data_IF_697806288257
#
_entry.id   IF_697806288257
#
_cell.length_a   1.000
_cell.length_b   1.000
_cell.length_c   1.000
_cell.angle_alpha   90.00
_cell.angle_beta   90.00
_cell.angle_gamma   90.00
#
_symmetry.space_group_name_H-M   'P 1'
#
loop_
_entity.id
_entity.type
_entity.pdbx_description
1 polymer ?
#
# COMPACT_ATOMS: atom_id res chain seq x y z
N UNK A 1 12.70 -43.50 21.13
CA UNK A 1 11.06 -43.16 21.17
C UNK A 1 11.60 -41.40 21.65
N UNK A 2 11.73 -41.35 22.93
CA UNK A 2 12.04 -39.74 23.37
C UNK A 2 12.85 -38.98 22.25
N UNK A 3 13.60 -39.03 21.62
CA UNK A 3 14.35 -38.12 21.01
C UNK A 3 13.28 -37.89 19.54
N UNK A 4 12.64 -38.88 19.23
CA UNK A 4 11.87 -38.29 18.19
C UNK A 4 10.70 -37.68 18.50
N UNK A 5 10.18 -37.62 19.78
CA UNK A 5 8.81 -37.03 20.07
C UNK A 5 9.75 -35.04 20.12
N UNK A 6 10.67 -35.52 20.62
CA UNK A 6 11.09 -34.21 20.86
C UNK A 6 11.41 -33.58 19.56
N UNK A 7 11.95 -34.29 18.53
CA UNK A 7 12.06 -33.76 16.87
C UNK A 7 10.37 -33.33 16.64
N UNK A 8 9.77 -34.23 16.72
CA UNK A 8 8.26 -33.72 15.93
C UNK A 8 8.14 -32.77 17.31
N UNK A 9 7.95 -32.64 18.08
CA UNK A 9 7.38 -31.13 19.14
C UNK A 9 8.15 -29.92 18.41
N UNK A 10 9.29 -29.92 18.20
CA UNK A 10 10.23 -29.21 17.51
C UNK A 10 9.36 -28.22 16.17
N UNK A 11 9.07 -29.20 15.22
CA UNK A 11 8.82 -28.88 13.83
C UNK A 11 7.17 -29.00 14.34
N UNK A 12 6.35 -29.04 15.02
CA UNK A 12 5.32 -28.48 15.54
C UNK A 12 5.06 -26.96 15.69
N UNK A 13 5.97 -26.61 16.43
CA UNK A 13 5.60 -25.10 16.70
C UNK A 13 7.14 -24.00 15.43
N UNK A 14 6.98 -24.55 14.82
CA UNK A 14 7.87 -23.69 14.05
C UNK A 14 6.28 -23.66 13.12
N UNK A 15 5.30 -24.66 12.75
CA UNK A 15 4.58 -23.98 11.63
C UNK A 15 3.66 -23.49 12.11
N UNK A 16 3.28 -23.29 13.49
CA UNK A 16 2.26 -22.23 13.82
C UNK A 16 2.53 -21.35 13.59
N UNK A 17 3.48 -20.39 13.77
CA UNK A 17 4.04 -18.98 13.75
C UNK A 17 4.15 -18.31 12.49
N UNK A 18 3.99 -19.18 11.40
CA UNK A 18 3.65 -18.93 9.51
C UNK A 18 2.24 -18.72 9.55
N UNK A 19 1.89 -19.19 10.55
CA UNK A 19 0.09 -19.10 9.92
C UNK A 19 -0.80 -18.04 10.20
N UNK A 20 -0.09 -17.00 11.23
CA UNK A 20 -0.85 -15.46 11.19
C UNK A 20 -0.34 -14.80 10.21
N UNK A 21 0.45 -14.77 9.31
CA UNK A 21 1.13 -13.87 8.57
C UNK A 21 0.94 -14.58 7.02
N UNK A 22 0.14 -15.83 6.71
CA UNK A 22 -0.14 -16.71 5.73
C UNK A 22 -1.47 -16.52 5.23
N UNK A 23 -2.02 -15.02 5.44
CA UNK A 23 -3.39 -13.95 4.63
C UNK A 23 -2.67 -14.02 3.20
N UNK A 24 -3.34 -13.83 2.60
CA UNK A 24 -3.33 -12.68 1.38
C UNK A 24 -4.67 -11.71 1.07
N UNK A 25 -4.40 -10.78 -0.02
CA UNK A 25 -5.17 -9.61 -0.37
C UNK A 25 -4.62 -9.00 -1.11
N UNK A 26 -5.41 -8.65 -2.21
CA UNK A 26 -5.44 -7.35 -3.01
C UNK A 26 -6.31 -6.17 -2.23
N UNK A 27 -6.00 -4.91 -2.11
CA UNK A 27 -6.72 -4.24 -1.57
C UNK A 27 -6.44 -3.13 -2.46
N UNK A 28 -7.35 -2.12 -2.80
CA UNK A 28 -7.48 -0.87 -3.64
C UNK A 28 -7.52 0.17 -2.73
N UNK A 29 -7.19 1.57 -3.39
CA UNK A 29 -6.91 2.66 -2.90
C UNK A 29 -7.76 3.53 -4.08
N UNK A 30 -8.37 4.71 -4.46
CA UNK A 30 -9.76 4.38 -3.12
C UNK A 30 -10.16 3.21 -2.87
N UNK A 31 -10.92 2.93 -2.17
CA UNK A 31 -11.41 1.02 -1.66
C UNK A 31 -13.25 1.13 -2.20
N UNK A 32 -13.37 2.45 -2.12
CA UNK A 32 -15.19 2.82 -2.98
C UNK A 32 -15.25 4.24 -3.03
N UNK A 33 -16.72 4.11 -3.89
CA UNK A 33 -17.32 5.24 -4.08
C UNK A 33 -17.31 6.37 -4.92
N UNK A 34 -17.07 7.84 -4.85
CA UNK A 34 -17.69 8.71 -5.43
C UNK A 34 -16.49 8.90 -5.99
N UNK A 35 -15.75 9.02 -7.49
CA UNK A 35 -14.81 9.44 -8.08
C UNK A 35 -15.12 10.87 -9.12
N UNK A 36 -13.43 10.94 -9.39
CA UNK A 36 -13.77 11.91 -10.37
C UNK A 36 -13.32 11.59 -11.86
N UNK A 37 -13.74 12.02 -12.88
CA UNK A 37 -13.04 11.27 -13.69
C UNK A 37 -12.16 10.69 -14.45
N UNK A 38 -10.99 11.25 -13.95
CA UNK A 38 -9.50 11.31 -14.12
C UNK A 38 -8.97 10.21 -12.90
N UNK A 39 -9.63 10.06 -12.36
CA UNK A 39 -9.19 9.23 -10.88
C UNK A 39 -8.59 7.94 -11.14
N UNK A 40 -7.47 7.56 -10.32
CA UNK A 40 -6.02 6.73 -10.15
C UNK A 40 -6.65 5.83 -9.15
N UNK A 41 -6.22 4.39 -9.47
CA UNK A 41 -6.10 3.52 -8.45
C UNK A 41 -4.60 2.73 -8.20
N UNK A 42 -4.53 3.16 -6.53
CA UNK A 42 -3.39 1.76 -6.11
C UNK A 42 -3.88 0.43 -5.71
N UNK A 43 -3.25 -0.19 -6.26
CA UNK A 43 -3.48 -1.74 -6.36
C UNK A 43 -2.77 -1.91 -5.22
N UNK A 44 -2.52 -2.64 -4.22
CA UNK A 44 -1.89 -3.28 -2.79
C UNK A 44 -2.10 -4.69 -3.32
N UNK A 45 -1.44 -5.62 -3.15
CA UNK A 45 -0.73 -7.12 -2.96
C UNK A 45 0.11 -7.30 -2.04
N UNK A 46 -0.75 -8.08 -1.13
CA UNK A 46 -0.06 -8.59 0.84
C UNK A 46 0.23 -9.80 0.08
N UNK A 47 1.44 -10.69 0.45
CA UNK A 47 2.19 -11.97 0.52
C UNK A 47 1.79 -12.74 -0.68
N UNK A 48 0.74 -13.70 -0.93
CA UNK A 48 0.97 -14.46 -2.16
C UNK A 48 0.36 -13.82 -3.52
N UNK A 49 -0.66 -12.51 -3.09
CA UNK A 49 -1.13 -11.42 -3.58
C UNK A 49 -0.21 -10.56 -4.54
N UNK A 50 0.82 -10.73 -4.27
CA UNK A 50 2.16 -9.80 -4.82
C UNK A 50 2.47 -10.56 -6.10
N UNK A 51 2.57 -11.27 -6.60
CA UNK A 51 2.72 -12.34 -8.02
C UNK A 51 1.28 -11.73 -8.97
N UNK A 52 0.09 -11.41 -8.14
CA UNK A 52 -0.81 -10.89 -9.01
C UNK A 52 -0.43 -9.50 -9.53
N UNK A 53 0.22 -8.29 -8.63
CA UNK A 53 0.39 -6.92 -9.23
C UNK A 53 1.67 -7.11 -9.70
N UNK A 54 2.56 -7.75 -9.77
CA UNK A 54 3.61 -8.21 -10.32
C UNK A 54 3.46 -8.55 -11.97
N UNK A 55 2.43 -9.13 -12.15
CA UNK A 55 1.65 -10.06 -13.38
C UNK A 55 0.42 -8.88 -13.90
N UNK A 56 -0.18 -8.11 -13.65
CA UNK A 56 -0.61 -7.12 -14.15
C UNK A 56 -0.89 -6.44 -15.20
N UNK A 57 -1.83 -6.76 -16.66
CA UNK A 57 -1.66 -7.00 -17.84
C UNK A 57 -0.72 -7.58 -18.89
N UNK A 58 0.25 -8.16 -17.92
CA UNK A 58 1.07 -9.11 -18.44
C UNK A 58 0.66 -10.94 -19.09
N UNK A 59 -0.02 -11.06 -17.44
CA UNK A 59 -0.78 -12.45 -16.90
C UNK A 59 -2.07 -12.05 -16.44
N UNK A 60 -2.22 -11.30 -15.88
CA UNK A 60 -3.62 -10.52 -15.13
C UNK A 60 -4.47 -9.76 -15.68
N UNK A 61 -5.01 -9.52 -16.71
CA UNK A 61 -5.70 -8.43 -17.44
C UNK A 61 -6.38 -7.55 -16.38
N UNK A 62 -6.05 -5.90 -16.47
CA UNK A 62 -6.91 -5.53 -15.15
C UNK A 62 -7.47 -4.13 -15.79
N UNK A 63 -8.74 -4.18 -15.47
CA UNK A 63 -9.48 -2.74 -16.26
C UNK A 63 -11.07 -2.61 -15.30
N UNK A 64 -11.46 -1.09 -16.09
CA UNK A 64 -13.12 -1.15 -15.36
C UNK A 64 -13.93 -1.66 -16.16
N UNK A 65 -14.97 -2.01 -15.56
CA UNK A 65 -16.57 -2.22 -16.59
C UNK A 65 -17.62 -1.61 -15.98
N UNK A 66 -17.98 -0.66 -16.85
CA UNK A 66 -19.19 -0.01 -16.69
C UNK A 66 -20.39 -0.88 -16.50
N UNK A 67 -21.10 -0.45 -16.00
CA UNK A 67 -23.00 -1.16 -16.01
C UNK A 67 -23.06 -1.41 -17.23
N UNK A 68 -23.01 -0.41 -17.77
CA UNK A 68 -23.44 -0.49 -19.72
C UNK A 68 -22.52 -1.38 -20.35
N UNK A 69 -21.83 -2.24 -19.98
CA UNK A 69 -20.89 -3.12 -20.81
C UNK A 69 -19.46 -3.06 -21.42
N UNK A 70 -19.42 -1.23 -20.90
CA UNK A 70 -18.23 -0.84 -21.09
C UNK A 70 -16.99 -1.26 -20.89
N UNK A 71 -15.81 -2.01 -21.01
CA UNK A 71 -14.03 -1.97 -20.33
C UNK A 71 -13.28 -0.60 -20.79
N UNK A 72 -12.79 -0.35 -20.06
CA UNK A 72 -12.05 0.84 -20.31
C UNK A 72 -10.56 -0.23 -19.29
N UNK A 73 -9.33 -0.30 -20.12
CA UNK A 73 -8.59 -0.54 -19.81
C UNK A 73 -7.61 0.10 -18.58
N UNK A 74 -7.33 -0.52 -17.33
CA UNK A 74 -5.82 0.36 -16.45
C UNK A 74 -4.95 0.21 -16.60
N UNK A 75 -4.19 0.66 -17.11
CA UNK A 75 -2.83 0.89 -17.39
C UNK A 75 -1.80 1.19 -16.32
N UNK A 76 -0.80 0.57 -16.48
CA UNK A 76 0.13 0.33 -15.24
C UNK A 76 1.37 0.94 -15.20
N UNK A 77 0.94 2.59 -14.40
CA UNK A 77 1.77 3.80 -14.66
C UNK A 77 3.26 3.93 -13.58
N UNK A 78 3.25 2.61 -12.73
CA UNK A 78 4.24 2.77 -11.80
C UNK A 78 3.80 1.15 -11.24
N UNK A 79 4.98 0.21 -10.83
CA UNK A 79 5.35 -0.88 -10.05
C UNK A 79 6.11 -0.63 -8.88
N UNK A 80 5.71 -0.58 -7.45
CA UNK A 80 7.13 -1.18 -6.56
C UNK A 80 6.90 -2.11 -6.04
N UNK A 81 7.71 -2.27 -5.48
CA UNK A 81 8.13 -3.68 -4.80
C UNK A 81 8.16 -3.07 -3.20
N UNK A 82 7.82 -3.46 -2.53
CA UNK A 82 7.94 -3.09 -0.46
C UNK A 82 9.10 -3.93 -0.32
N UNK A 83 9.48 -3.65 1.03
CA UNK A 83 10.30 -4.84 1.37
C UNK A 83 9.97 -5.90 2.39
N UNK A 84 8.97 -5.93 2.78
CA UNK A 84 8.37 -6.61 3.65
C UNK A 84 6.58 -6.93 3.00
N UNK A 85 7.11 -8.15 2.32
CA UNK A 85 5.65 -8.70 1.58
C UNK A 85 4.13 -8.04 1.48
N UNK A 86 4.73 -6.96 1.05
CA UNK A 86 4.08 -5.83 0.38
C UNK A 86 4.46 -5.85 -1.60
N UNK A 87 3.62 -5.36 -2.13
CA UNK A 87 3.64 -4.77 -3.57
C UNK A 87 2.66 -3.50 -4.03
N UNK A 88 3.04 -2.86 -5.20
CA UNK A 88 2.04 -2.06 -5.56
C UNK A 88 2.39 -1.50 -6.85
N UNK A 89 0.64 -1.54 -7.26
CA UNK A 89 0.58 -0.64 -8.23
C UNK A 89 -0.07 0.33 -8.69
N UNK A 90 0.28 1.48 -9.45
CA UNK A 90 -0.61 2.86 -9.57
C UNK A 90 -1.03 2.05 -11.06
N UNK A 91 -2.17 2.80 -11.40
CA UNK A 91 -3.17 2.23 -12.14
C UNK A 91 -3.94 3.21 -13.03
N UNK A 92 -3.72 3.78 -14.05
CA UNK A 92 -4.43 4.67 -14.60
C UNK A 92 -5.49 4.72 -15.79
N UNK A 93 -7.09 4.76 -15.68
CA UNK A 93 -7.70 4.42 -16.82
C UNK A 93 -6.91 5.01 -18.18
N UNK A 94 -7.31 3.93 -19.25
CA UNK A 94 -6.57 4.68 -20.60
C UNK A 94 -7.54 5.49 -21.00
N UNK A 95 -8.58 5.60 -20.63
CA UNK A 95 -9.71 7.25 -21.10
C UNK A 95 -9.89 7.82 -19.92
N UNK A 96 -10.76 8.78 -20.37
CA UNK A 96 -11.30 9.20 -18.87
C UNK A 96 -12.83 8.72 -19.12
N UNK A 97 -13.44 8.67 -17.48
CA UNK A 97 -14.40 8.03 -16.97
C UNK A 97 -15.97 9.07 -17.67
N UNK A 98 -16.88 8.02 -17.70
CA UNK A 98 -18.48 8.63 -18.06
C UNK A 98 -18.60 9.19 -16.63
N UNK A 99 -18.96 10.52 -16.68
CA UNK A 99 -19.94 10.86 -15.32
C UNK A 99 -21.16 10.40 -15.76
N UNK A 100 -21.37 9.99 -14.11
CA UNK A 100 -23.10 9.68 -14.12
C UNK A 100 -23.11 7.82 -14.02
N UNK A 101 -21.32 7.30 -14.32
CA UNK A 101 -21.03 5.85 -14.36
C UNK A 101 -21.37 4.96 -13.36
N UNK A 102 -21.03 3.97 -13.14
CA UNK A 102 -20.69 3.10 -11.94
C UNK A 102 -19.80 1.84 -12.94
N UNK A 103 -18.80 2.23 -12.54
CA UNK A 103 -18.26 0.89 -13.03
C UNK A 103 -17.57 0.33 -11.92
N UNK A 104 -17.26 -1.52 -12.18
CA UNK A 104 -16.29 -2.55 -11.11
C UNK A 104 -15.56 -2.56 -11.59
N UNK A 105 -14.56 -2.71 -10.76
CA UNK A 105 -12.89 -2.68 -10.67
C UNK A 105 -12.64 -4.64 -11.04
N UNK A 106 -12.18 -4.76 -12.13
CA UNK A 106 -11.92 -6.30 -12.40
C UNK A 106 -10.19 -6.79 -13.03
N UNK A 107 -10.23 -8.07 -12.62
CA UNK A 107 -8.63 -8.50 -12.76
C UNK A 107 -9.42 -9.75 -13.40
N UNK A 108 -9.16 -10.03 -14.32
CA UNK A 108 -9.19 -11.17 -14.90
C UNK A 108 -8.18 -12.00 -14.76
N UNK A 109 -8.18 -13.50 -15.01
CA UNK A 109 -7.49 -14.70 -14.73
C UNK A 109 -7.08 -14.86 -13.43
N UNK A 110 -7.16 -14.44 -12.34
CA UNK A 110 -6.42 -14.14 -11.26
C UNK A 110 -6.22 -15.81 -10.30
N UNK A 111 -5.33 -16.35 -10.15
CA UNK A 111 -5.15 -17.76 -9.19
C UNK A 111 -6.35 -18.22 -8.72
N UNK A 112 -6.79 -19.28 -8.50
CA UNK A 112 -7.93 -19.79 -7.59
C UNK A 112 -7.79 -19.71 -6.38
N UNK A 113 -6.42 -19.65 -5.81
CA UNK A 113 -6.51 -18.73 -4.40
C UNK A 113 -6.37 -17.40 -4.69
N UNK A 114 -6.98 -16.97 -5.57
CA UNK A 114 -7.06 -15.67 -5.26
C UNK A 114 -8.50 -14.52 -5.16
N UNK A 115 -8.50 -14.27 -4.07
CA UNK A 115 -10.48 -13.37 -4.08
C UNK A 115 -10.14 -11.10 -5.01
N UNK A 116 -10.69 -10.49 -5.63
CA UNK A 116 -10.82 -9.39 -5.73
C UNK A 116 -11.85 -9.06 -4.94
N UNK A 117 -12.05 -8.41 -3.79
CA UNK A 117 -13.58 -7.96 -3.67
C UNK A 117 -13.23 -7.10 -2.35
N UNK A 118 -14.38 -6.63 -1.41
CA UNK A 118 -14.59 -5.86 0.05
C UNK A 118 -14.85 -6.61 0.80
N UNK A 119 -14.47 -7.23 2.02
CA UNK A 119 -15.26 -7.52 2.90
C UNK A 119 -16.16 -6.35 3.59
N UNK A 120 -17.66 -6.76 3.86
CA UNK A 120 -18.66 -5.98 4.10
C UNK A 120 -18.89 -6.53 5.49
N UNK A 121 -18.29 -6.18 6.38
CA UNK A 121 -18.95 -6.73 7.35
C UNK A 121 -19.98 -6.62 8.49
N UNK A 122 -20.88 -5.55 7.97
CA UNK A 122 -22.25 -5.82 8.18
C UNK A 122 -22.92 -6.58 7.64
N UNK A 123 -22.75 -6.97 6.61
CA UNK A 123 -23.39 -8.23 5.41
C UNK A 123 -23.07 -9.83 5.78
N UNK A 124 -21.41 -9.76 6.13
CA UNK A 124 -20.40 -10.37 6.62
C UNK A 124 -20.33 -11.00 5.07
N UNK A 125 -20.25 -10.23 3.61
CA UNK A 125 -20.19 -10.77 2.21
C UNK A 125 -18.55 -10.44 2.06
N UNK A 126 -18.02 -10.72 0.75
CA UNK A 126 -16.94 -10.02 0.20
C UNK A 126 -18.17 -9.08 -1.42
N UNK A 127 -17.99 -8.18 -1.63
CA UNK A 127 -18.75 -7.65 -2.48
C UNK A 127 -18.04 -7.09 -3.34
N UNK A 128 -18.25 -6.66 -4.45
CA UNK A 128 -17.51 -6.14 -5.63
C UNK A 128 -16.95 -4.77 -5.33
N UNK A 129 -15.90 -4.45 -5.62
CA UNK A 129 -15.24 -2.80 -5.99
C UNK A 129 -16.32 -2.28 -6.90
N UNK A 130 -16.83 -1.03 -6.36
CA UNK A 130 -17.81 -0.67 -7.72
C UNK A 130 -17.51 1.17 -7.03
N UNK A 131 -17.26 1.75 -7.95
CA UNK A 131 -17.51 3.17 -7.90
C UNK A 131 -18.22 3.90 -9.27
N UNK A 132 -18.71 5.19 -8.70
CA UNK A 132 -19.70 6.02 -9.45
C UNK A 132 -18.78 6.79 -9.66
N UNK A 133 -18.92 7.89 -10.93
CA UNK A 133 -18.50 8.59 -11.45
C UNK A 133 -19.04 9.97 -11.33
N UNK A 134 -19.07 10.71 -9.90
CA UNK A 134 -19.90 11.57 -9.85
C UNK A 134 -19.65 13.09 -9.94
N UNK A 135 -18.18 13.45 -10.28
CA UNK A 135 -17.40 14.47 -10.32
C UNK A 135 -16.84 14.44 -11.75
N UNK A 136 -16.39 15.73 -12.81
CA UNK A 136 -15.96 15.87 -13.31
C UNK A 136 -14.21 15.80 -13.10
N UNK A 137 -13.75 16.11 -14.47
CA UNK A 137 -12.03 15.97 -13.79
C UNK A 137 -11.43 16.72 -13.03
N UNK A 138 -10.67 16.18 -11.72
CA UNK A 138 -10.33 17.02 -10.54
C UNK A 138 -8.78 17.44 -11.47
N UNK A 139 -8.62 18.43 -11.05
CA UNK A 139 -7.66 19.57 -11.86
C UNK A 139 -6.65 20.09 -10.83
N UNK A 140 -7.37 20.14 -9.28
CA UNK A 140 -6.63 20.94 -7.79
C UNK A 140 -5.53 20.11 -7.73
N UNK A 141 -4.28 20.73 -7.45
CA UNK A 141 -3.26 20.26 -7.04
C UNK A 141 -3.32 20.46 -5.19
N UNK A 142 -2.85 18.84 -4.21
CA UNK A 142 -2.47 18.88 -3.38
C UNK A 142 -2.04 20.64 -2.54
N UNK A 143 -2.66 20.67 -1.60
CA UNK A 143 -2.10 22.13 -0.74
C UNK A 143 -1.22 22.20 0.25
N UNK A 144 0.45 21.90 0.04
CA UNK A 144 1.38 21.32 1.09
C UNK A 144 1.59 23.09 1.90
N UNK A 145 1.24 22.78 3.12
CA UNK A 145 1.25 24.06 4.62
C UNK A 145 2.06 23.62 5.23
N UNK A 146 2.52 22.70 5.36
CA UNK A 146 4.13 22.26 6.03
C UNK A 146 4.33 20.65 5.33
N UNK A 147 5.94 21.07 5.29
CA UNK A 147 6.50 19.68 5.07
C UNK A 147 6.94 18.53 6.04
N UNK A 148 7.29 17.68 5.12
CA UNK A 148 6.86 16.32 6.61
C UNK A 148 8.40 17.06 7.49
N UNK A 149 8.11 15.99 8.60
CA UNK A 149 8.87 16.52 9.63
C UNK A 149 9.26 15.33 10.40
N UNK A 150 9.94 14.38 10.78
CA UNK A 150 10.44 13.24 12.03
C UNK A 150 9.47 13.63 13.24
N UNK A 151 8.76 12.71 13.51
CA UNK A 151 7.81 12.67 14.70
C UNK A 151 8.17 11.70 16.02
N UNK A 152 8.22 10.38 15.48
CA UNK A 152 8.74 9.64 16.47
C UNK A 152 9.09 8.06 15.40
N UNK A 153 9.50 7.43 16.32
CA UNK A 153 10.32 6.08 15.78
C UNK A 153 8.99 5.03 16.55
N UNK A 154 8.72 4.09 16.22
CA UNK A 154 7.92 2.81 17.27
C UNK A 154 8.68 1.47 17.06
N UNK A 155 9.07 0.93 17.70
CA UNK A 155 10.00 -0.57 17.42
C UNK A 155 8.91 -1.23 19.08
N UNK A 156 7.96 -2.15 18.52
CA UNK A 156 7.92 -3.43 19.52
C UNK A 156 7.58 -4.97 19.20
N UNK A 157 8.27 -5.82 19.79
CA UNK A 157 8.60 -7.31 19.49
C UNK A 157 7.19 -8.12 20.08
N UNK A 158 6.73 -8.53 18.82
CA UNK A 158 5.67 -9.75 19.45
C UNK A 158 5.89 -10.86 18.57
N UNK A 159 5.42 -11.94 19.24
CA UNK A 159 5.34 -13.45 18.70
C UNK A 159 5.88 -13.90 17.66
N UNK A 160 4.75 -13.36 16.37
CA UNK A 160 5.20 -13.40 14.91
C UNK A 160 6.43 -12.28 14.24
N UNK A 161 6.63 -11.85 14.79
CA UNK A 161 8.26 -10.55 14.63
C UNK A 161 7.94 -9.29 14.69
N UNK A 162 8.47 -8.16 14.88
CA UNK A 162 8.32 -6.41 15.29
C UNK A 162 7.12 -6.12 14.68
N UNK A 163 6.57 -5.01 14.67
CA UNK A 163 6.40 -3.84 14.41
C UNK A 163 7.82 -2.81 14.42
N UNK A 164 8.19 -2.41 13.53
CA UNK A 164 9.04 -1.41 13.15
C UNK A 164 8.68 -0.24 12.13
N UNK A 165 8.60 1.23 12.33
CA UNK A 165 7.66 2.04 11.94
C UNK A 165 8.95 3.70 12.86
N UNK A 166 8.56 4.27 11.23
CA UNK A 166 9.24 5.51 11.36
C UNK A 166 7.77 6.71 11.28
N UNK A 167 8.09 7.27 11.98
CA UNK A 167 6.60 8.04 11.82
C UNK A 167 7.32 9.83 11.24
N UNK A 168 6.26 10.13 10.39
CA UNK A 168 6.68 11.77 10.01
C UNK A 168 4.86 12.37 10.47
N UNK A 169 5.16 13.82 10.52
CA UNK A 169 3.95 14.33 10.09
C UNK A 169 4.32 15.68 8.60
N UNK A 170 2.77 16.31 8.89
CA UNK A 170 2.99 16.86 7.19
C UNK A 170 1.52 17.53 7.77
N UNK A 171 1.82 19.32 7.01
CA UNK A 171 0.21 19.20 6.63
C UNK A 171 -0.13 19.59 5.23
N UNK A 172 -0.68 18.29 4.43
CA UNK A 172 -1.51 18.69 3.24
C UNK A 172 -2.86 18.55 3.25
N UNK A 173 -3.57 19.81 2.46
CA UNK A 173 -4.73 19.43 2.31
C UNK A 173 -5.03 19.02 0.67
N UNK A 174 -6.03 17.78 0.63
CA UNK A 174 -6.33 18.06 -0.75
C UNK A 174 -7.99 17.43 -0.35
N UNK A 175 -9.05 17.52 -1.49
CA UNK A 175 -10.54 17.05 -1.87
C UNK A 175 -10.49 15.46 -1.71
N UNK A 176 -9.82 14.36 -2.33
CA UNK A 176 -9.40 13.58 -2.11
C UNK A 176 -8.56 13.07 -1.71
N UNK A 177 -8.79 11.35 -1.78
CA UNK A 177 -7.50 10.84 -0.89
C UNK A 177 -5.63 11.29 -1.46
N UNK A 178 -4.99 11.27 -0.77
CA UNK A 178 -3.64 11.58 -0.79
C UNK A 178 -2.82 10.55 -1.07
N UNK A 179 -1.91 10.71 -2.38
CA UNK A 179 -0.96 9.49 -2.40
C UNK A 179 0.34 10.42 -2.06
N UNK A 180 0.70 9.34 -1.22
CA UNK A 180 2.00 10.18 -0.63
C UNK A 180 3.59 9.45 -1.48
N UNK A 181 4.12 9.85 -2.04
CA UNK A 181 5.44 8.20 -2.51
C UNK A 181 6.62 8.76 -1.92
N UNK A 182 7.25 8.20 -0.77
CA UNK A 182 8.17 7.85 -0.32
C UNK A 182 9.14 7.06 -0.93
N UNK A 183 10.55 8.05 -0.96
CA UNK A 183 11.66 7.57 -1.63
C UNK A 183 12.83 7.49 -0.43
N UNK A 184 13.50 5.98 -0.15
CA UNK A 184 14.26 6.13 1.05
C UNK A 184 15.45 5.56 0.48
N UNK A 185 16.56 5.96 1.11
CA UNK A 185 17.94 6.06 0.38
C UNK A 185 18.60 5.20 2.02
N UNK A 186 19.10 3.93 2.11
CA UNK A 186 20.20 3.19 2.76
C UNK A 186 21.55 4.23 3.05
N UNK A 187 21.50 4.89 3.49
CA UNK A 187 22.92 5.68 3.60
C UNK A 187 24.39 5.44 3.84
N UNK A 188 24.29 3.97 3.95
CA UNK A 188 25.71 2.94 3.57
C UNK A 188 25.76 1.90 2.33
N UNK A 189 24.58 1.07 1.52
CA UNK A 189 24.48 1.05 0.56
C UNK A 189 24.21 1.99 -0.39
N UNK A 190 23.92 3.18 -0.44
CA UNK A 190 23.04 3.59 -1.32
C UNK A 190 21.98 3.30 -2.07
N UNK A 191 21.64 1.92 -1.76
CA UNK A 191 20.49 1.79 -2.26
C UNK A 191 18.77 2.61 -1.92
N UNK A 192 17.95 2.70 -3.00
CA UNK A 192 16.99 3.14 -2.66
C UNK A 192 15.64 2.35 -3.04
N UNK A 193 14.95 2.65 -2.29
CA UNK A 193 13.28 1.88 -2.20
C UNK A 193 11.82 2.72 -2.40
N UNK A 194 11.22 3.00 -3.22
CA UNK A 194 10.19 3.78 -3.30
C UNK A 194 9.03 2.83 -2.63
N UNK A 195 7.94 3.68 -2.36
CA UNK A 195 6.57 2.91 -2.31
C UNK A 195 5.67 4.02 -1.83
N UNK A 196 3.92 4.02 -2.32
CA UNK A 196 3.29 5.29 -2.10
C UNK A 196 2.45 4.96 0.01
N UNK A 197 2.22 6.08 0.28
CA UNK A 197 1.93 5.61 1.48
C UNK A 197 0.53 5.84 1.07
N UNK A 198 -0.33 5.60 2.03
CA UNK A 198 -1.93 6.44 2.19
C UNK A 198 -1.51 7.15 3.71
N UNK A 199 -1.95 8.42 3.28
CA UNK A 199 -1.75 8.96 4.24
C UNK A 199 -3.17 9.34 5.32
N UNK A 200 -3.18 8.51 6.62
CA UNK A 200 -4.52 8.74 8.01
C UNK A 200 -4.45 10.13 7.80
N UNK A 201 -4.14 10.80 7.18
CA UNK A 201 -4.28 12.19 7.37
C UNK A 201 -3.49 12.94 7.90
N UNK A 202 -2.42 14.29 8.26
CA UNK A 202 -1.16 14.45 8.93
C UNK A 202 -0.02 13.45 9.33
N UNK A 203 -0.16 12.03 9.66
CA UNK A 203 0.78 11.57 9.66
C UNK A 203 0.91 10.20 8.67
N UNK A 204 2.61 10.13 8.53
CA UNK A 204 3.07 9.26 7.33
C UNK A 204 3.58 7.79 7.94
N UNK A 205 3.52 6.83 8.30
CA UNK A 205 4.21 5.92 8.90
C UNK A 205 5.36 4.88 7.85
N UNK A 206 6.04 4.75 7.85
CA UNK A 206 7.33 4.13 6.63
C UNK A 206 7.88 2.86 7.68
N UNK A 207 8.05 1.75 7.34
CA UNK A 207 8.17 0.97 7.60
C UNK A 207 7.06 -0.62 7.34
N UNK A 208 6.57 -2.10 8.47
CA UNK A 208 6.63 -2.67 8.89
C UNK A 208 6.02 -2.98 10.02
N UNK A 209 4.48 -3.46 9.67
CA UNK A 209 4.04 -4.31 11.24
C UNK A 209 4.52 -5.96 11.33
N UNK A 210 3.63 -6.42 11.51
CA UNK A 210 4.36 -8.21 12.45
C UNK A 210 4.60 -8.56 11.24
N UNK A 211 3.77 -8.32 9.89
CA UNK A 211 3.27 -9.37 9.11
C UNK A 211 3.55 -8.77 7.27
N UNK A 212 3.30 -7.25 7.13
CA UNK A 212 3.94 -6.72 6.13
C UNK A 212 4.05 -4.69 6.20
N UNK A 213 4.68 -4.41 5.60
CA UNK A 213 5.02 -2.83 5.55
C UNK A 213 5.59 -2.85 3.94
N UNK A 214 6.13 -1.17 3.75
CA UNK A 214 6.06 -0.96 2.20
C UNK A 214 7.76 -0.63 2.61
N UNK A 215 8.20 -0.62 3.88
CA UNK A 215 10.02 -0.40 4.28
C UNK A 215 10.33 -1.76 5.36
N UNK A 216 11.74 -2.23 5.39
CA UNK A 216 12.06 -3.30 6.21
C UNK A 216 13.44 -2.60 6.84
N UNK A 217 13.47 -1.69 8.00
CA UNK A 217 14.92 -0.35 8.69
C UNK A 217 15.66 -1.95 9.55
N UNK A 218 17.19 -1.64 9.18
CA UNK A 218 18.04 -2.22 10.07
C UNK A 218 17.85 -1.44 11.58
N UNK A 219 18.09 -1.89 12.75
CA UNK A 219 17.80 -1.16 13.72
C UNK A 219 19.22 -0.69 13.84
N UNK A 220 18.64 1.32 13.98
CA UNK A 220 19.82 1.93 14.28
C UNK A 220 20.47 2.54 13.04
N UNK A 221 20.11 1.63 11.79
CA UNK A 221 21.05 2.55 10.63
C UNK A 221 20.63 3.38 10.13
N UNK A 222 21.71 4.01 9.25
CA UNK A 222 20.81 5.69 8.81
C UNK A 222 19.98 5.50 7.18
N UNK A 223 19.63 6.24 7.59
CA UNK A 223 18.65 6.31 6.12
C UNK A 223 18.16 7.55 5.73
N UNK A 224 17.79 8.27 4.60
CA UNK A 224 17.38 9.35 4.38
C UNK A 224 16.21 8.97 3.41
N UNK A 225 14.76 10.02 3.75
CA UNK A 225 13.43 9.94 3.00
C UNK A 225 13.22 11.00 2.73
N UNK A 226 12.77 10.93 1.11
CA UNK A 226 12.26 12.22 0.50
C UNK A 226 10.44 11.96 -0.13
N UNK A 227 9.61 12.80 0.01
CA UNK A 227 8.50 12.68 0.08
C UNK A 227 8.28 13.40 -1.36
N UNK A 228 7.01 12.89 -2.42
CA UNK A 228 6.43 13.87 -3.31
C UNK A 228 4.94 12.95 -2.88
N UNK A 229 4.28 14.46 -3.83
CA UNK A 229 2.90 14.38 -3.12
C UNK A 229 1.70 14.30 -4.32
N UNK A 230 0.83 13.64 -4.27
CA UNK A 230 -0.32 13.75 -5.13
C UNK A 230 -1.39 13.20 -4.71
N UNK A 231 -2.85 13.59 -5.42
CA UNK A 231 -4.01 13.28 -5.11
C UNK A 231 -4.04 12.21 -6.01
N UNK A 232 -5.88 11.65 -5.55
CA UNK A 232 -6.26 10.36 -6.43
C UNK A 232 -6.50 10.63 -7.63
N UNK A 233 -6.15 12.00 -8.40
CA UNK A 233 -6.25 12.19 -9.76
C UNK A 233 -5.39 12.65 -10.62
N UNK A 234 -4.79 12.18 -9.95
CA UNK A 234 -2.90 12.33 -10.49
C UNK A 234 -2.42 13.93 -10.59
N UNK A 235 -2.94 14.74 -10.27
CA UNK A 235 -2.21 15.89 -9.68
C UNK A 235 -1.39 16.13 -8.70
N UNK A 236 0.18 16.72 -9.14
CA UNK A 236 0.99 16.47 -8.02
C UNK A 236 1.90 17.72 -7.84
N UNK A 237 2.45 18.40 -6.64
CA UNK A 237 3.63 19.02 -6.37
C UNK A 237 4.46 19.37 -7.18
N UNK A 238 5.10 20.23 -7.86
CA UNK A 238 6.27 20.22 -8.65
C UNK A 238 7.42 19.68 -7.78
N UNK A 239 7.45 20.06 -6.95
CA UNK A 239 9.00 19.89 -5.52
C UNK A 239 8.21 19.02 -4.31
N UNK A 240 9.28 17.94 -4.83
CA UNK A 240 8.92 16.98 -3.68
C UNK A 240 9.78 17.52 -2.21
N UNK A 241 9.55 16.86 -1.18
CA UNK A 241 10.14 17.60 0.20
C UNK A 241 11.43 17.96 -0.02
N UNK A 242 12.02 18.03 1.06
CA UNK A 242 13.09 18.30 1.05
C UNK A 242 13.96 16.69 1.64
N UNK A 243 15.06 16.22 1.78
CA UNK A 243 15.48 15.23 1.77
C UNK A 243 15.63 15.08 3.53
N UNK A 244 15.46 14.28 4.57
CA UNK A 244 15.02 13.82 6.04
C UNK A 244 16.33 12.88 6.15
N UNK A 245 17.10 12.68 7.41
CA UNK A 245 17.45 11.66 7.60
C UNK A 245 17.08 11.01 8.90
N UNK A 246 16.71 10.12 9.45
CA UNK A 246 16.48 9.35 10.06
C UNK A 246 17.37 8.06 10.34
N UNK A 247 16.74 7.48 11.84
CA UNK A 247 17.39 5.84 12.19
C UNK A 247 16.33 5.11 11.75
N UNK A 248 16.95 3.63 11.96
CA UNK A 248 16.07 2.53 12.07
C UNK A 248 15.33 2.36 13.59
N UNK A 249 14.33 1.95 13.58
CA UNK A 249 14.06 1.86 14.43
C UNK A 249 14.36 0.57 15.63
N UNK A 250 14.73 1.33 17.18
CA UNK A 250 15.42 0.35 17.92
C UNK A 250 14.61 0.19 18.82
N UNK A 251 14.78 -1.26 19.58
CA UNK A 251 13.60 -1.60 20.84
C UNK A 251 14.12 -0.64 22.23
N UNK A 252 12.98 -0.28 22.40
CA UNK A 252 12.74 1.29 23.67
C UNK A 252 13.51 0.24 24.61
N UNK A 253 14.38 0.62 25.63
CA UNK A 253 14.61 0.45 27.40
C UNK A 253 12.92 0.49 27.25
N UNK A 254 12.04 -0.57 27.98
CA UNK A 254 10.85 -0.85 28.42
C UNK A 254 11.06 0.31 29.74
N UNK A 255 10.32 1.68 29.57
CA UNK A 255 10.30 2.18 31.03
C UNK A 255 9.32 0.88 31.92
N UNK A 256 10.07 0.87 33.28
CA UNK A 256 9.28 -0.03 34.19
C UNK A 256 7.86 0.41 34.22
#
# INVERSE_FOLDING_TARGET
>A
MRSIAIILSVFFLALSAQARCSSRGLYTYPSEGELSANSLFLLEGYALSREVVRGLNAKFPVYLLSDKGEKVKLIVKEYNEGQFYLSQALLQPEKGLNMGETYTFCIDSLPPYEALGRYNASTGKNEKLRYTISKTADLEKPVLRSGPVFWKDEYAMFGCGPLSYVHFRMDVEDRSLLLVKATVQDMQSGKTSTFYLLSGGRELSLGHGMCSGSFAFEQGKEYEVQFAYMDASGNRLETPSGKIRFRGPVPGERGG
#
